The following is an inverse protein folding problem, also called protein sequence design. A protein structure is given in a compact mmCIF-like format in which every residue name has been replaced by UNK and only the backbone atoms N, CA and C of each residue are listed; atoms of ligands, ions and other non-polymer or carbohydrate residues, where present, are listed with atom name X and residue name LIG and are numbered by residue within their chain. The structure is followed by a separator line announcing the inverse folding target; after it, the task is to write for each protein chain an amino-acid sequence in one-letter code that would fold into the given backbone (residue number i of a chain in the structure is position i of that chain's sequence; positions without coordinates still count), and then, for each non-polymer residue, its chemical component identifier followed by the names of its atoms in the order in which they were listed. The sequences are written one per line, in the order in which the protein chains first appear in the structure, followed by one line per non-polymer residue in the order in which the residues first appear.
data_IF_126316585369
#
_entry.id   IF_126316585369
#
_cell.length_a   1.000
_cell.length_b   1.000
_cell.length_c   1.000
_cell.angle_alpha   90.00
_cell.angle_beta   90.00
_cell.angle_gamma   90.00
#
_symmetry.space_group_name_H-M   'P 1'
#
loop_
_entity.id
_entity.type
_entity.pdbx_description
1 polymer ?
#
# COMPACT_ATOMS: atom_id res chain seq x y z
N UNK A 1 4.74 1.62 -12.04
CA UNK A 1 4.22 0.30 -11.60
C UNK A 1 4.57 -0.19 -12.63
N UNK A 2 5.74 -1.44 -12.78
CA UNK A 2 5.86 -2.26 -13.45
C UNK A 2 5.09 -3.38 -12.96
N UNK A 3 5.04 -4.36 -14.15
CA UNK A 3 4.21 -5.31 -14.19
C UNK A 3 2.33 -5.29 -14.27
N UNK A 4 2.03 -4.37 -14.66
CA UNK A 4 0.83 -3.86 -13.82
C UNK A 4 0.27 -2.17 -14.54
N UNK A 5 -0.84 -2.22 -14.27
CA UNK A 5 -1.20 -0.84 -14.04
C UNK A 5 -1.13 0.10 -13.23
N UNK A 6 -0.68 1.62 -12.58
CA UNK A 6 -1.06 2.16 -11.42
C UNK A 6 -2.29 2.56 -11.09
N UNK A 7 -3.25 2.57 -12.04
CA UNK A 7 -4.31 2.86 -11.77
C UNK A 7 -4.93 1.87 -11.24
N UNK A 8 -5.11 1.07 -11.91
CA UNK A 8 -5.74 -0.70 -11.24
C UNK A 8 -5.15 -0.93 -9.98
N UNK A 9 -3.83 -0.80 -9.99
CA UNK A 9 -3.21 -1.36 -8.50
C UNK A 9 -3.86 -0.04 -7.41
N UNK A 10 -4.09 1.17 -7.39
CA UNK A 10 -4.83 1.84 -6.43
C UNK A 10 -6.16 2.10 -6.58
N UNK A 11 -7.05 1.34 -7.76
CA UNK A 11 -8.41 0.83 -7.43
C UNK A 11 -8.74 -0.16 -6.76
N UNK A 12 -7.77 -1.30 -6.68
CA UNK A 12 -8.01 -2.36 -5.40
C UNK A 12 -7.48 -1.82 -4.58
N UNK A 13 -6.84 -0.87 -3.90
CA UNK A 13 -6.69 -0.37 -2.34
C UNK A 13 -7.69 0.07 -1.85
N UNK A 14 -8.96 0.50 -3.01
CA UNK A 14 -10.42 1.51 -2.91
C UNK A 14 -11.22 0.15 -2.36
N UNK A 15 -10.89 -0.82 -2.44
CA UNK A 15 -11.87 -2.29 -2.54
C UNK A 15 -11.04 -2.51 -0.94
N UNK A 16 -9.79 -2.45 -0.65
CA UNK A 16 -9.39 -3.01 0.32
C UNK A 16 -8.42 -4.70 -0.03
N UNK A 17 -8.47 -4.66 -1.30
CA UNK A 17 -7.74 -5.87 -1.86
C UNK A 17 -6.39 -5.95 -1.00
N UNK A 18 -5.91 -7.20 -0.98
CA UNK A 18 -4.63 -7.59 -0.89
C UNK A 18 -3.66 -7.50 -1.81
N UNK A 19 -2.39 -6.36 -1.75
CA UNK A 19 -1.53 -6.14 -2.57
C UNK A 19 -0.09 -6.77 -2.15
N UNK A 20 0.80 -7.11 -3.08
CA UNK A 20 1.76 -7.41 -2.91
C UNK A 20 2.77 -7.10 -4.19
N UNK A 21 4.23 -6.35 -3.42
CA UNK A 21 4.76 -5.47 -4.80
C UNK A 21 5.93 -5.79 -4.11
N UNK A 22 7.16 -4.96 -4.71
CA UNK A 22 8.29 -4.93 -4.36
C UNK A 22 8.91 -3.00 -4.53
N UNK A 23 9.75 -3.25 -4.23
CA UNK A 23 10.22 -1.74 -4.39
C UNK A 23 11.67 -1.91 -3.59
N UNK A 24 12.61 -1.44 -4.11
CA UNK A 24 14.51 -1.50 -3.74
C UNK A 24 14.74 -2.96 -3.16
N UNK A 25 14.51 -3.80 -3.88
CA UNK A 25 14.32 -5.12 -3.03
C UNK A 25 13.62 -5.43 -2.14
N UNK A 26 13.18 -4.90 -1.54
CA UNK A 26 12.36 -5.25 -0.38
C UNK A 26 10.74 -5.70 -1.15
N UNK A 27 10.35 -6.70 -0.28
CA UNK A 27 8.50 -7.02 -0.73
C UNK A 27 7.38 -6.58 0.53
N UNK A 28 6.83 -5.77 -0.11
CA UNK A 28 5.38 -5.57 1.00
C UNK A 28 4.17 -6.24 0.62
N UNK A 29 3.42 -6.37 1.73
CA UNK A 29 2.40 -6.24 1.69
C UNK A 29 1.22 -5.21 2.01
N UNK A 30 0.37 -5.04 1.57
CA UNK A 30 -0.73 -4.07 1.81
C UNK A 30 -1.76 -4.66 1.71
N UNK A 31 -2.87 -4.61 2.92
CA UNK A 31 -4.02 -4.78 3.06
C UNK A 31 -5.28 -3.72 3.56
N UNK A 32 -6.49 -4.05 3.23
CA UNK A 32 -7.37 -3.01 3.67
C UNK A 32 -7.70 -4.40 5.08
N UNK A 33 -8.40 -3.70 6.09
CA UNK A 33 -8.80 -4.06 7.10
C UNK A 33 -9.61 -3.38 8.04
N UNK A 34 -10.42 -3.92 8.23
CA UNK A 34 -12.09 -3.99 9.20
C UNK A 34 -11.86 -3.95 10.61
N UNK A 35 -11.61 -2.74 11.34
CA UNK A 35 -11.48 -2.74 12.81
C UNK A 35 -12.78 -1.43 13.75
N UNK A 36 -13.22 -2.26 14.04
CA UNK A 36 -14.39 -1.70 14.83
C UNK A 36 -15.21 -1.00 14.13
N UNK A 37 -15.48 -1.67 12.73
CA UNK A 37 -16.59 -0.65 11.90
C UNK A 37 -15.91 0.14 11.03
N UNK A 38 -14.31 0.66 11.41
CA UNK A 38 -13.59 1.24 10.33
C UNK A 38 -12.92 0.45 9.19
N UNK A 39 -12.73 1.31 8.31
CA UNK A 39 -11.94 0.32 7.39
C UNK A 39 -10.58 1.07 6.97
N UNK A 40 -9.19 0.35 7.89
CA UNK A 40 -7.94 0.48 8.26
C UNK A 40 -7.19 0.19 7.11
N UNK A 41 -6.23 0.57 6.57
CA UNK A 41 -5.44 -0.21 5.28
C UNK A 41 -4.12 -0.12 6.55
N UNK A 42 -3.61 -1.14 6.16
CA UNK A 42 -1.82 -1.36 6.59
C UNK A 42 -1.07 -1.94 5.76
N UNK A 43 0.17 -0.95 5.63
CA UNK A 43 1.53 -1.81 5.12
C UNK A 43 2.35 -2.27 5.92
N UNK A 44 2.92 -4.06 5.53
CA UNK A 44 3.88 -4.32 5.79
C UNK A 44 5.06 -4.59 4.80
N UNK A 45 6.58 -4.07 5.91
CA UNK A 45 7.50 -4.49 4.88
C UNK A 45 8.11 -5.65 5.50
N UNK A 46 7.84 -6.91 4.45
CA UNK A 46 8.23 -8.26 4.57
C UNK A 46 9.79 -9.03 5.09
N UNK A 47 10.14 -8.33 5.77
CA UNK A 47 11.28 -8.56 6.50
C UNK A 47 11.47 -8.97 8.18
N UNK A 48 12.51 -9.27 8.31
CA UNK A 48 12.86 -9.51 9.96
C UNK A 48 12.79 -8.18 10.33
N UNK A 49 12.25 -7.49 11.33
CA UNK A 49 11.51 -6.31 12.13
C UNK A 49 11.89 -5.05 10.46
N UNK A 50 10.95 -5.66 10.08
CA UNK A 50 10.29 -4.65 8.79
C UNK A 50 9.67 -3.40 9.51
N UNK A 51 9.38 -2.23 8.95
CA UNK A 51 8.67 -1.93 9.58
C UNK A 51 6.94 -2.20 9.08
N UNK A 52 6.00 -1.85 9.63
CA UNK A 52 4.55 -1.60 9.37
C UNK A 52 3.98 0.04 9.60
N UNK A 53 3.15 0.08 8.76
CA UNK A 53 2.34 1.24 8.54
C UNK A 53 0.85 1.19 8.40
N UNK A 54 0.12 2.06 9.64
CA UNK A 54 -1.73 1.44 9.63
C UNK A 54 -1.92 3.12 9.32
N UNK A 55 -2.61 3.30 8.43
CA UNK A 55 -3.83 4.83 7.98
C UNK A 55 -4.82 4.25 8.56
N UNK A 56 -6.00 5.24 9.03
CA UNK A 56 -7.18 4.90 10.53
C UNK A 56 -8.42 5.51 8.60
N UNK A 57 -8.81 4.73 8.49
CA UNK A 57 -10.15 5.54 7.54
C UNK A 57 -11.70 5.58 8.28
N UNK A 58 -12.39 5.65 7.36
CA UNK A 58 -13.82 5.26 8.04
C UNK A 58 -14.76 4.00 8.03
N UNK A 59 -15.96 4.71 8.35
CA UNK A 59 -17.01 3.09 7.88
C UNK A 59 -17.14 3.07 6.91
N UNK A 60 -17.22 3.66 5.55
CA UNK A 60 -17.45 3.66 4.32
C UNK A 60 -16.32 3.52 3.28
N UNK A 61 -14.76 4.28 3.81
CA UNK A 61 -13.55 4.29 2.57
C UNK A 61 -12.35 3.82 3.17
N UNK A 62 -11.38 3.25 2.33
CA UNK A 62 -10.02 2.94 3.05
C UNK A 62 -9.44 4.86 3.01
N UNK A 63 -8.11 4.82 3.77
CA UNK A 63 -7.53 5.96 3.07
C UNK A 63 -6.47 5.86 2.47
N UNK A 64 -7.13 5.52 1.32
CA UNK A 64 -6.10 5.43 0.14
C UNK A 64 -5.16 6.39 -0.03
N UNK A 65 -5.80 7.79 -0.29
CA UNK A 65 -4.37 9.24 -0.38
C UNK A 65 -3.45 8.78 0.90
N UNK A 66 -3.81 8.97 2.40
CA UNK A 66 -2.99 8.58 3.04
C UNK A 66 -1.82 7.94 2.61
N UNK A 67 -2.38 6.81 2.37
CA UNK A 67 -0.96 6.10 1.66
C UNK A 67 -0.42 6.65 0.64
N UNK A 68 -1.02 6.79 0.04
CA UNK A 68 -0.27 7.67 -1.62
C UNK A 68 0.61 8.90 -1.20
N UNK A 69 0.19 9.53 -0.22
CA UNK A 69 0.85 10.79 -0.02
C UNK A 69 2.03 10.32 1.29
N UNK A 70 2.01 9.26 1.89
CA UNK A 70 3.29 8.69 2.73
C UNK A 70 4.30 8.74 2.49
N UNK A 71 4.96 9.81 2.77
CA UNK A 71 6.98 9.71 2.70
C UNK A 71 7.81 8.89 3.58
N UNK A 72 7.35 7.74 2.83
CA UNK A 72 7.98 6.17 3.65
C UNK A 72 9.10 5.54 2.56
N UNK A 73 9.14 6.19 1.85
CA UNK A 73 10.07 5.73 0.53
C UNK A 73 11.17 6.62 0.44
N UNK A 74 12.24 6.84 1.82
CA UNK A 74 13.20 7.54 1.93
C UNK A 74 12.61 8.79 1.78
N UNK A 75 11.69 9.25 2.63
CA UNK A 75 11.04 10.58 2.63
C UNK A 75 10.30 11.10 1.30
N UNK A 76 10.03 10.09 0.35
CA UNK A 76 9.04 10.19 -0.89
C UNK A 76 8.06 9.20 -0.78
N UNK A 77 7.02 9.92 -1.31
CA UNK A 77 5.62 9.30 -1.96
C UNK A 77 5.40 7.88 -2.33
N UNK A 78 4.39 7.38 -2.57
CA UNK A 78 4.04 6.68 -3.46
C UNK A 78 4.28 7.02 -4.94
N UNK A 79 3.68 8.40 -5.48
CA UNK A 79 3.90 8.40 -6.38
C UNK A 79 5.08 8.69 -7.47
N UNK A 80 6.42 9.35 -6.81
CA UNK A 80 7.43 9.48 -6.57
C UNK A 80 8.67 8.36 -6.99
N UNK A 81 7.80 7.18 -6.57
CA UNK A 81 8.35 6.19 -6.67
C UNK A 81 7.95 4.96 -7.50
N UNK A 82 6.73 4.77 -7.79
CA UNK A 82 5.55 4.12 -8.12
C UNK A 82 6.45 3.30 -9.37
N UNK A 83 6.73 4.18 -10.28
CA UNK A 83 7.60 4.03 -11.85
C UNK A 83 9.20 2.60 -11.13
N UNK A 84 9.36 2.69 -10.39
CA UNK A 84 10.10 1.97 -9.62
C UNK A 84 9.80 0.40 -9.32
N UNK A 85 8.38 0.44 -8.37
CA UNK A 85 7.84 -0.16 -7.89
C UNK A 85 7.17 -1.89 -8.79
N UNK A 86 7.54 -2.82 -8.41
CA UNK A 86 6.81 -3.98 -9.48
C UNK A 86 5.91 -4.65 -8.42
N UNK A 87 4.51 -4.79 -9.16
CA UNK A 87 3.18 -5.33 -8.95
C UNK A 87 3.69 -7.06 -8.95
N UNK A 88 4.20 -7.31 -7.63
CA UNK A 88 3.83 -9.00 -7.45
C UNK A 88 2.81 -9.60 -7.73
N UNK A 89 1.94 -9.67 -8.87
CA UNK A 89 0.46 -10.57 -8.77
C UNK A 89 0.85 -11.83 -8.78
N UNK A 90 0.38 -12.52 -7.57
CA UNK A 90 0.51 -14.00 -7.07
C UNK A 90 0.77 -15.50 -8.01
#
# INVERSE_FOLDING_TARGET
MKNGDVREFVDHIHYGDELWFLYDGKKYFLEGWTNNGNLDLCLYEMADNGEQHTWKGNTTHYPVEAFLEAKIWNGKSFWDVEQDMEWADD
#
